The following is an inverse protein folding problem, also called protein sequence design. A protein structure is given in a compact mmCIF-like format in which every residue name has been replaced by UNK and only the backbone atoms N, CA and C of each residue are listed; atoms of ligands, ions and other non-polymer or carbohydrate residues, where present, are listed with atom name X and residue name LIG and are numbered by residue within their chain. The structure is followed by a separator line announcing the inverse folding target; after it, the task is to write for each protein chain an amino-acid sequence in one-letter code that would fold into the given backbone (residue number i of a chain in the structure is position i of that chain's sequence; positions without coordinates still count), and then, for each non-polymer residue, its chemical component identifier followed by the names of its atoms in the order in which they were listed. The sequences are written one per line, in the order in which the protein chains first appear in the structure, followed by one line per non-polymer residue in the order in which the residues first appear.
data_IF_865583205100
#
_entry.id   IF_865583205100
#
_cell.length_a   1.000
_cell.length_b   1.000
_cell.length_c   1.000
_cell.angle_alpha   90.00
_cell.angle_beta   90.00
_cell.angle_gamma   90.00
#
_symmetry.space_group_name_H-M   'P 1'
#
loop_
_entity.id
_entity.type
_entity.pdbx_description
1 polymer ?
#
# COMPACT_ATOMS: atom_id res chain seq x y z
N UNK A 1 8.24 -2.82 -2.59
CA UNK A 1 7.84 -2.48 -1.01
C UNK A 1 6.53 -2.78 -0.34
N UNK A 2 6.84 -3.68 0.16
CA UNK A 2 5.95 -3.97 1.38
C UNK A 2 5.01 -2.53 2.37
N UNK A 3 3.33 -2.57 2.34
CA UNK A 3 3.11 -1.85 2.82
C UNK A 3 2.04 -2.54 3.36
N UNK A 4 1.19 -2.12 4.58
CA UNK A 4 0.26 -2.31 5.21
C UNK A 4 -1.46 -1.87 5.55
N UNK A 5 -2.31 -2.12 5.23
CA UNK A 5 -3.42 -1.26 5.63
C UNK A 5 -4.19 -2.09 6.94
N UNK A 6 -4.30 -1.65 7.94
CA UNK A 6 -4.58 -1.74 9.24
C UNK A 6 -6.39 -1.12 9.04
N UNK A 7 -7.17 -2.98 9.12
CA UNK A 7 -8.58 -2.52 9.04
C UNK A 7 -9.18 -3.37 10.44
N UNK A 8 -10.34 -2.77 10.58
CA UNK A 8 -11.06 -2.91 11.88
C UNK A 8 -12.66 -3.55 11.60
N UNK A 9 -13.07 -4.68 12.06
CA UNK A 9 -14.14 -5.36 12.12
C UNK A 9 -14.94 -4.75 13.33
N UNK A 10 -15.66 -3.75 12.96
CA UNK A 10 -16.49 -3.11 14.16
C UNK A 10 -17.19 -4.05 15.01
N UNK A 11 -18.20 -5.06 13.91
CA UNK A 11 -18.76 -5.95 14.72
C UNK A 11 -18.26 -6.87 15.67
N UNK A 12 -16.92 -6.97 15.38
CA UNK A 12 -16.14 -8.25 16.64
C UNK A 12 -16.04 -7.13 17.92
N UNK A 13 -15.30 -5.67 17.61
CA UNK A 13 -15.05 -5.09 18.68
C UNK A 13 -16.11 -4.81 19.15
N UNK A 14 -17.22 -4.25 18.59
CA UNK A 14 -18.46 -4.20 19.36
C UNK A 14 -19.43 -5.35 19.75
N UNK A 15 -19.14 -6.69 19.74
CA UNK A 15 -19.29 -7.77 20.31
C UNK A 15 -19.97 -8.16 21.33
N UNK A 16 -18.53 -7.32 22.14
CA UNK A 16 -18.50 -7.66 24.19
C UNK A 16 -18.21 -5.75 24.29
N UNK A 17 -18.73 -5.39 24.81
CA UNK A 17 -18.15 -4.25 25.48
C UNK A 17 -16.71 -4.04 26.12
N UNK A 18 -16.31 -5.21 26.86
CA UNK A 18 -14.84 -5.69 26.80
C UNK A 18 -13.58 -5.14 25.96
N UNK A 19 -13.82 -5.67 24.84
CA UNK A 19 -12.84 -5.59 23.87
C UNK A 19 -12.99 -3.59 23.19
N UNK A 20 -13.82 -2.98 23.35
CA UNK A 20 -13.88 -1.54 22.91
C UNK A 20 -12.41 -1.07 23.48
N UNK A 21 -12.33 -0.86 24.88
CA UNK A 21 -11.27 0.30 25.29
C UNK A 21 -9.88 -0.35 24.67
N UNK A 22 -9.39 -1.89 25.49
CA UNK A 22 -8.36 -2.05 24.99
C UNK A 22 -7.94 -1.85 23.47
N UNK A 23 -9.28 -2.03 22.35
CA UNK A 23 -8.67 -2.33 21.32
C UNK A 23 -8.20 -0.49 20.74
N UNK A 24 -9.18 0.08 21.15
CA UNK A 24 -8.95 1.85 21.03
C UNK A 24 -7.74 2.05 21.70
N UNK A 25 -7.59 1.70 22.83
CA UNK A 25 -5.96 2.09 22.51
C UNK A 25 -4.80 1.56 22.82
N UNK A 26 -4.80 0.31 22.03
CA UNK A 26 -3.89 -0.34 21.35
C UNK A 26 -3.65 0.61 19.59
N UNK A 27 -4.65 0.82 19.07
CA UNK A 27 -4.72 1.62 17.83
C UNK A 27 -4.07 2.61 17.77
N UNK A 28 -4.32 3.36 19.50
CA UNK A 28 -3.80 4.88 19.91
C UNK A 28 -2.45 5.00 20.14
N UNK A 29 -2.31 3.49 21.04
CA UNK A 29 -0.30 3.71 21.54
C UNK A 29 0.08 3.03 20.09
N UNK A 30 0.32 1.94 18.89
CA UNK A 30 0.92 1.75 18.20
C UNK A 30 0.94 2.24 17.02
N UNK A 31 -0.45 2.98 16.18
CA UNK A 31 -0.13 3.97 15.40
C UNK A 31 -0.81 5.63 15.47
N UNK A 32 -0.89 5.97 16.54
CA UNK A 32 -0.67 7.50 17.00
C UNK A 32 -2.24 7.98 16.24
N UNK A 33 -3.07 6.76 16.40
CA UNK A 33 -4.26 7.57 15.43
C UNK A 33 -5.17 8.14 16.58
N UNK A 34 -6.27 8.63 16.79
CA UNK A 34 -7.28 9.90 17.31
C UNK A 34 -8.31 8.97 18.20
N UNK A 35 -8.06 8.76 19.13
CA UNK A 35 -8.94 8.06 19.53
C UNK A 35 -10.69 8.31 19.44
N UNK A 36 -10.74 9.84 19.45
CA UNK A 36 -12.00 10.24 18.67
C UNK A 36 -12.44 9.03 16.94
N UNK A 37 -11.57 9.61 16.09
CA UNK A 37 -11.61 9.24 15.08
C UNK A 37 -12.31 7.60 14.77
N UNK A 38 -11.63 6.64 16.01
CA UNK A 38 -11.73 5.15 15.83
C UNK A 38 -12.96 4.69 16.60
N UNK A 39 -13.44 5.51 17.84
CA UNK A 39 -14.95 5.87 18.90
C UNK A 39 -16.23 6.60 17.95
N UNK A 40 -15.70 7.01 17.08
CA UNK A 40 -16.86 7.75 15.70
C UNK A 40 -17.15 6.36 14.91
N UNK A 41 -15.91 5.74 14.17
CA UNK A 41 -16.09 4.72 13.52
C UNK A 41 -16.65 3.78 14.42
N UNK A 42 -16.33 3.17 15.49
CA UNK A 42 -17.44 2.32 16.13
C UNK A 42 -18.58 2.66 16.27
N UNK A 43 -19.21 4.05 16.40
CA UNK A 43 -20.52 4.17 16.75
C UNK A 43 -21.20 4.43 15.54
N UNK A 44 -20.72 5.20 14.59
CA UNK A 44 -21.07 5.37 13.16
C UNK A 44 -21.49 4.42 12.40
N UNK A 45 -20.63 3.24 12.34
CA UNK A 45 -20.42 2.00 11.42
C UNK A 45 -20.56 0.61 12.65
N UNK A 46 -21.12 0.36 13.38
CA UNK A 46 -21.04 -0.90 14.16
C UNK A 46 -21.52 -1.69 13.49
N UNK A 47 -22.44 -2.06 11.91
CA UNK A 47 -22.21 -3.17 11.65
C UNK A 47 -21.14 -3.72 10.35
N UNK A 48 -20.62 -2.46 10.46
CA UNK A 48 -18.93 -2.83 9.36
C UNK A 48 -17.97 -3.76 9.65
N UNK A 49 -17.94 -4.28 9.00
CA UNK A 49 -16.97 -5.41 9.03
C UNK A 49 -15.47 -5.30 8.31
N UNK A 50 -15.57 -4.08 7.47
CA UNK A 50 -14.26 -3.72 6.67
C UNK A 50 -14.02 -2.04 6.77
N UNK A 51 -13.44 -1.88 7.95
CA UNK A 51 -13.31 0.03 7.89
C UNK A 51 -11.88 0.08 7.47
N UNK A 52 -11.15 0.39 7.13
CA UNK A 52 -9.52 0.74 6.67
C UNK A 52 -9.34 2.32 7.65
N UNK A 53 -8.68 1.80 8.87
CA UNK A 53 -8.55 2.97 9.97
C UNK A 53 -7.07 3.66 9.30
N UNK A 54 -6.09 2.73 8.53
CA UNK A 54 -5.07 3.23 8.05
C UNK A 54 -4.29 2.46 6.94
N UNK A 55 -3.94 3.42 6.04
CA UNK A 55 -3.36 2.77 4.93
C UNK A 55 -1.87 2.97 4.34
N UNK A 56 -1.20 1.84 3.91
CA UNK A 56 -0.11 2.26 3.44
C UNK A 56 0.80 1.92 4.36
N UNK A 57 0.82 1.34 5.41
CA UNK A 57 1.95 2.07 6.51
C UNK A 57 3.05 0.87 6.31
N UNK A 58 4.62 1.23 6.67
CA UNK A 58 5.55 0.17 6.42
C UNK A 58 5.75 -0.60 7.24
N UNK A 59 6.33 -1.85 7.82
CA UNK A 59 5.81 -2.73 8.64
C UNK A 59 6.68 -2.84 9.75
N UNK A 60 7.52 -1.67 9.94
CA UNK A 60 8.20 -0.90 11.03
C UNK A 60 7.08 -0.32 11.91
N UNK A 61 6.36 0.12 11.40
CA UNK A 61 5.19 1.31 12.02
C UNK A 61 4.25 -0.16 12.35
N UNK A 62 4.01 -1.00 12.17
CA UNK A 62 2.73 -2.04 12.15
C UNK A 62 2.69 -3.13 13.00
N UNK A 63 4.47 -3.50 13.29
CA UNK A 63 5.22 -4.64 13.83
C UNK A 63 4.47 -5.10 15.01
N UNK A 64 4.65 -3.63 16.24
CA UNK A 64 4.16 -3.74 17.50
C UNK A 64 2.63 -4.07 17.43
N UNK A 65 1.72 -3.94 16.76
CA UNK A 65 0.14 -4.06 16.73
C UNK A 65 0.47 -5.45 16.21
N UNK A 66 1.17 -5.86 15.25
CA UNK A 66 0.94 -7.33 15.08
C UNK A 66 0.96 -8.35 15.82
N UNK A 67 2.07 -7.93 16.91
CA UNK A 67 2.75 -9.16 17.96
C UNK A 67 1.22 -9.14 19.22
N UNK A 68 0.65 -8.22 19.13
CA UNK A 68 -0.58 -7.79 20.04
C UNK A 68 -1.86 -8.64 19.52
N UNK A 69 -2.15 -8.35 17.99
CA UNK A 69 -3.13 -9.39 17.38
C UNK A 69 -2.55 -10.49 16.99
N UNK A 70 -1.39 -11.03 17.16
CA UNK A 70 -1.25 -12.16 17.05
C UNK A 70 -1.61 -12.84 18.36
N UNK A 71 -1.52 -12.26 19.66
CA UNK A 71 -1.44 -12.95 20.86
C UNK A 71 -2.38 -13.96 21.21
N UNK A 72 -2.71 -14.95 21.16
CA UNK A 72 -3.77 -15.96 21.56
C UNK A 72 -4.76 -15.63 22.95
N UNK A 73 -3.39 -15.69 23.87
CA UNK A 73 -4.24 -15.49 25.19
C UNK A 73 -5.90 -15.16 25.40
N UNK A 74 -6.34 -15.14 26.43
CA UNK A 74 -7.44 -15.22 26.67
C UNK A 74 -7.77 -13.80 27.59
N UNK A 75 -6.25 -13.06 27.92
CA UNK A 75 -6.58 -12.17 28.40
C UNK A 75 -6.18 -10.98 27.54
N UNK A 76 -5.94 -11.48 26.13
CA UNK A 76 -5.86 -10.42 25.45
C UNK A 76 -7.64 -10.25 24.90
N UNK A 77 -7.42 -8.59 25.41
CA UNK A 77 -8.82 -8.21 24.71
C UNK A 77 -8.84 -7.32 23.16
N UNK A 78 -7.67 -7.19 22.67
CA UNK A 78 -7.80 -6.24 21.55
C UNK A 78 -8.31 -7.15 20.63
N UNK A 79 -9.41 -6.87 20.12
CA UNK A 79 -10.02 -7.89 18.83
C UNK A 79 -10.43 -6.77 17.57
N UNK A 80 -10.87 -8.11 16.65
CA UNK A 80 -11.79 -6.97 15.43
C UNK A 80 -10.02 -6.11 14.56
N UNK A 81 -9.04 -6.32 15.21
CA UNK A 81 -8.24 -5.46 13.92
C UNK A 81 -7.13 -6.77 12.97
N UNK A 82 -7.16 -6.62 11.86
CA UNK A 82 -5.84 -7.29 11.37
C UNK A 82 -5.49 -6.27 9.94
N UNK A 83 -4.19 -7.09 9.62
CA UNK A 83 -3.32 -6.19 8.55
C UNK A 83 -3.45 -6.80 7.36
N UNK A 84 -4.03 -6.06 6.53
CA UNK A 84 -3.33 -5.80 4.65
C UNK A 84 -2.59 -5.80 4.03
N UNK A 85 -1.80 -6.85 4.14
CA UNK A 85 -0.76 -6.50 2.89
C UNK A 85 -0.47 -6.33 1.91
N UNK A 86 -0.17 -5.18 1.23
CA UNK A 86 -0.16 -4.72 0.14
C UNK A 86 1.34 -4.46 -0.73
N UNK A 87 1.64 -4.77 -1.72
CA UNK A 87 2.77 -4.25 -2.52
C UNK A 87 2.25 -2.91 -3.47
N UNK A 88 3.21 -2.37 -3.30
CA UNK A 88 3.46 -0.88 -3.74
C UNK A 88 4.74 -0.77 -4.50
N UNK A 89 4.98 -0.11 -5.78
CA UNK A 89 6.20 0.09 -6.48
C UNK A 89 6.74 1.12 -5.89
N UNK A 90 8.13 1.32 -5.39
CA UNK A 90 8.91 1.96 -4.66
C UNK A 90 9.91 2.99 -6.21
N UNK A 91 10.08 4.07 -5.84
CA UNK A 91 10.96 4.85 -7.27
C UNK A 91 11.94 5.32 -6.31
N UNK A 92 13.16 5.12 -5.97
CA UNK A 92 14.40 5.34 -5.11
C UNK A 92 14.77 6.52 -5.74
N UNK A 93 15.05 6.93 -6.88
CA UNK A 93 15.29 7.99 -7.83
C UNK A 93 14.26 9.41 -7.73
N UNK A 94 13.35 9.02 -6.96
CA UNK A 94 11.86 10.12 -7.69
C UNK A 94 11.34 10.07 -8.92
N UNK A 95 11.43 11.46 -9.14
CA UNK A 95 11.39 11.74 -10.70
C UNK A 95 12.17 11.23 -11.87
N UNK A 96 13.09 11.15 -11.55
CA UNK A 96 14.79 10.52 -12.37
C UNK A 96 13.78 9.71 -13.47
N UNK A 97 14.02 10.12 -15.01
CA UNK A 97 13.64 8.96 -16.27
C UNK A 97 11.87 8.83 -15.86
N UNK A 98 11.18 9.36 -15.41
CA UNK A 98 9.84 9.22 -14.96
C UNK A 98 9.09 8.87 -15.94
N UNK A 99 9.12 9.91 -17.21
CA UNK A 99 8.48 9.34 -18.58
C UNK A 99 8.73 8.64 -19.38
N UNK A 100 10.21 7.79 -18.96
CA UNK A 100 10.39 7.07 -19.68
C UNK A 100 10.14 5.68 -18.52
N UNK A 101 10.23 5.43 -17.20
CA UNK A 101 9.92 4.64 -16.70
C UNK A 101 8.50 4.42 -16.38
N UNK A 102 7.46 5.45 -16.28
CA UNK A 102 6.19 5.29 -15.92
C UNK A 102 6.12 5.38 -14.51
N UNK A 103 4.27 5.00 -14.29
CA UNK A 103 4.09 4.76 -12.87
C UNK A 103 3.20 3.70 -12.53
N UNK A 104 3.20 3.00 -11.17
CA UNK A 104 1.55 2.45 -11.36
C UNK A 104 0.53 2.99 -10.55
N UNK A 105 -0.21 2.72 -10.56
CA UNK A 105 -1.65 3.11 -10.18
C UNK A 105 -2.38 1.79 -9.04
N UNK A 106 -3.38 2.20 -8.18
CA UNK A 106 -4.08 1.19 -7.25
C UNK A 106 -4.21 -0.53 -7.80
N UNK A 107 -3.58 -1.55 -7.23
CA UNK A 107 -3.64 -2.99 -8.14
C UNK A 107 -2.11 -3.12 -8.88
N UNK A 108 -1.21 -1.86 -8.75
CA UNK A 108 -0.26 -2.06 -9.54
C UNK A 108 -0.18 -2.16 -11.14
N UNK A 109 -1.04 -1.89 -11.40
CA UNK A 109 -1.50 -1.45 -12.78
C UNK A 109 -0.63 -0.21 -13.50
N UNK A 110 0.64 -1.10 -14.33
CA UNK A 110 0.92 0.54 -14.83
C UNK A 110 0.79 1.52 -16.09
N UNK A 111 0.96 2.53 -16.05
CA UNK A 111 0.37 3.73 -16.35
C UNK A 111 2.09 4.58 -17.25
N UNK A 112 2.20 4.06 -18.83
CA UNK A 112 3.02 4.78 -19.24
C UNK A 112 4.31 4.04 -19.47
N UNK A 113 5.58 4.41 -20.30
CA UNK A 113 6.88 3.71 -20.70
C UNK A 113 6.84 2.35 -19.45
N UNK A 114 8.25 1.77 -19.05
CA UNK A 114 8.48 0.89 -18.82
C UNK A 114 7.43 -0.27 -17.96
N UNK A 115 6.44 0.64 -16.79
CA UNK A 115 5.53 0.21 -16.12
C UNK A 115 4.27 -0.28 -17.06
N UNK A 116 3.94 0.50 -17.81
CA UNK A 116 2.93 -0.10 -19.21
C UNK A 116 3.58 -1.05 -19.87
N UNK A 117 4.10 -1.02 -20.21
CA UNK A 117 4.49 -1.82 -21.47
C UNK A 117 5.04 -3.10 -21.05
N UNK A 118 5.97 -3.32 -19.86
CA UNK A 118 5.98 -4.77 -19.05
C UNK A 118 5.40 -4.95 -17.99
N UNK A 119 3.78 -4.26 -17.90
CA UNK A 119 2.64 -4.88 -16.89
C UNK A 119 3.07 -5.95 -16.66
N UNK A 120 2.64 -6.87 -17.82
CA UNK A 120 2.31 -8.21 -17.43
C UNK A 120 3.70 -9.14 -16.29
N UNK A 121 4.85 -8.42 -17.08
CA UNK A 121 5.97 -9.02 -16.89
C UNK A 121 6.48 -8.84 -15.12
N UNK A 122 5.91 -7.40 -15.01
CA UNK A 122 6.62 -7.04 -13.59
C UNK A 122 5.66 -7.50 -12.74
N UNK A 123 4.22 -7.93 -12.76
CA UNK A 123 3.06 -7.95 -11.51
C UNK A 123 3.37 -9.36 -11.27
N UNK A 124 3.76 -9.98 -12.29
CA UNK A 124 3.51 -11.72 -11.89
C UNK A 124 2.19 -12.36 -11.92
N UNK A 125 1.59 -13.06 -10.89
CA UNK A 125 0.35 -13.36 -10.42
C UNK A 125 -0.01 -13.46 -9.23
N UNK A 126 -1.58 -13.10 -8.90
CA UNK A 126 -1.56 -13.43 -7.53
C UNK A 126 -1.72 -14.73 -7.15
N UNK A 127 -1.82 -15.38 -5.76
CA UNK A 127 -2.27 -15.91 -5.30
C UNK A 127 -3.49 -16.11 -4.64
N UNK A 128 -4.07 -17.27 -4.45
CA UNK A 128 -5.09 -17.57 -4.35
C UNK A 128 -5.45 -18.41 -3.08
N UNK A 129 -6.60 -18.05 -2.18
CA UNK A 129 -6.85 -19.22 -0.83
C UNK A 129 -8.20 -19.54 -0.97
N UNK A 130 -8.68 -20.67 -1.04
CA UNK A 130 -10.31 -20.68 -1.31
C UNK A 130 -10.81 -21.73 -0.17
N UNK A 131 -11.42 -21.36 0.63
CA UNK A 131 -11.78 -21.99 1.38
C UNK A 131 -13.45 -22.85 1.93
N UNK A 132 -13.23 -23.89 2.08
CA UNK A 132 -15.05 -24.95 1.75
C UNK A 132 -14.91 -25.87 2.59
N UNK A 133 -16.05 -25.88 3.11
CA UNK A 133 -16.98 -27.34 4.06
C UNK A 133 -16.71 -28.24 2.62
N UNK A 134 -16.17 -29.33 3.26
CA UNK A 134 -16.59 -30.59 2.78
C UNK A 134 -17.74 -31.44 3.00
N UNK A 135 -17.82 -32.56 2.43
CA UNK A 135 -19.33 -33.43 2.39
C UNK A 135 -19.34 -33.41 4.21
N UNK A 136 -17.81 -33.93 4.68
CA UNK A 136 -18.25 -34.11 6.33
C UNK A 136 -18.13 -33.05 7.40
N UNK A 137 -18.52 -31.62 6.85
CA UNK A 137 -19.00 -30.05 7.48
C UNK A 137 -17.20 -30.18 7.89
N UNK A 138 -16.29 -30.31 7.64
CA UNK A 138 -14.65 -30.32 7.79
C UNK A 138 -14.26 -28.61 6.97
N UNK A 139 -13.90 -27.93 7.17
CA UNK A 139 -13.03 -26.94 6.48
C UNK A 139 -11.77 -27.39 6.04
N UNK A 140 -12.34 -27.25 4.56
CA UNK A 140 -10.84 -27.67 3.97
C UNK A 140 -10.50 -26.37 3.27
N UNK A 141 -9.20 -26.17 3.08
CA UNK A 141 -8.27 -24.99 2.46
C UNK A 141 -7.64 -25.38 0.97
N UNK A 142 -7.61 -24.99 0.08
CA UNK A 142 -6.44 -24.74 -1.13
C UNK A 142 -5.92 -23.22 -1.20
N UNK A 143 -5.01 -23.64 -1.36
CA UNK A 143 -3.94 -22.58 -1.51
C UNK A 143 -3.25 -22.58 -3.12
N UNK A 144 -3.33 -21.52 -3.36
CA UNK A 144 -2.43 -21.50 -4.83
C UNK A 144 -1.71 -20.11 -4.81
N UNK A 145 -0.35 -20.39 -4.86
CA UNK A 145 0.77 -19.79 -4.38
C UNK A 145 0.94 -18.55 -5.35
N UNK A 146 1.54 -17.58 -4.88
CA UNK A 146 1.74 -16.30 -6.08
C UNK A 146 2.72 -16.61 -7.18
N UNK A 147 2.76 -15.94 -8.07
CA UNK A 147 3.98 -16.49 -8.93
C UNK A 147 4.62 -14.58 -8.98
N UNK A 148 5.63 -14.35 -8.23
CA UNK A 148 6.29 -13.26 -8.28
C UNK A 148 6.72 -12.80 -10.00
N UNK A 149 6.35 -11.98 -10.26
CA UNK A 149 6.68 -11.00 -11.63
C UNK A 149 8.39 -11.15 -12.07
N UNK A 150 8.83 -10.45 -12.77
CA UNK A 150 10.10 -10.81 -13.59
C UNK A 150 10.68 -9.53 -13.42
N UNK A 151 12.20 -9.30 -13.30
CA UNK A 151 12.61 -7.87 -13.15
C UNK A 151 13.17 -7.25 -14.73
N UNK A 152 12.88 -6.33 -14.75
CA UNK A 152 13.46 -5.59 -16.50
C UNK A 152 14.61 -4.72 -16.00
N UNK A 153 15.54 -5.19 -16.96
CA UNK A 153 16.92 -4.16 -16.89
C UNK A 153 17.46 -3.33 -17.81
N UNK A 154 17.34 -2.33 -17.28
CA UNK A 154 17.04 -1.12 -18.75
C UNK A 154 19.05 -0.57 -18.48
N UNK A 155 18.92 -0.22 -19.77
CA UNK A 155 20.95 0.78 -20.10
C UNK A 155 21.05 1.94 -19.77
N UNK A 156 20.02 2.45 -18.68
CA UNK A 156 19.75 3.77 -18.49
C UNK A 156 21.17 3.97 -17.44
N UNK A 157 22.12 4.28 -17.66
CA UNK A 157 23.04 5.01 -16.06
C UNK A 157 22.30 6.58 -15.60
N UNK A 158 21.70 5.87 -14.50
CA UNK A 158 21.10 7.08 -13.33
C UNK A 158 21.68 8.57 -12.96
N UNK A 159 23.45 8.33 -13.47
CA UNK A 159 24.32 9.61 -12.90
C UNK A 159 23.66 10.64 -14.34
N UNK A 160 23.93 10.21 -15.50
CA UNK A 160 24.29 10.59 -16.94
C UNK A 160 22.54 11.07 -17.00
N UNK A 161 21.39 10.15 -16.51
CA UNK A 161 20.02 10.74 -16.69
C UNK A 161 19.77 12.18 -15.75
N UNK A 162 20.68 11.92 -14.62
CA UNK A 162 20.72 13.05 -13.22
C UNK A 162 21.09 14.45 -14.43
N UNK A 163 22.16 14.33 -14.89
CA UNK A 163 23.10 15.34 -15.20
C UNK A 163 22.53 15.84 -16.22
N UNK A 164 21.64 15.56 -17.06
CA UNK A 164 20.74 15.82 -18.73
C UNK A 164 19.50 16.22 -18.15
N UNK A 165 18.62 15.56 -17.24
CA UNK A 165 17.84 16.59 -16.59
C UNK A 165 17.97 17.69 -15.93
N UNK A 166 19.00 17.94 -15.07
CA UNK A 166 19.62 19.66 -14.29
C UNK A 166 19.70 19.68 -15.47
N UNK A 167 20.57 19.57 -16.05
CA UNK A 167 20.79 20.97 -17.47
C UNK A 167 19.63 21.47 -18.40
N UNK A 168 18.64 20.34 -18.47
CA UNK A 168 17.47 20.87 -19.12
C UNK A 168 16.78 21.50 -18.16
N UNK A 169 16.40 21.31 -17.14
CA UNK A 169 16.08 22.03 -16.14
C UNK A 169 16.12 23.76 -15.78
N UNK A 170 17.53 23.26 -15.98
CA UNK A 170 18.47 24.70 -15.89
C UNK A 170 18.32 25.92 -17.51
N UNK A 171 18.24 25.25 -18.17
CA UNK A 171 17.68 25.63 -19.62
C UNK A 171 16.28 26.21 -19.60
N UNK A 172 15.57 25.53 -18.91
CA UNK A 172 14.37 25.52 -18.91
C UNK A 172 13.89 26.77 -17.96
N UNK A 173 14.63 27.02 -17.05
CA UNK A 173 14.69 28.00 -16.11
C UNK A 173 15.53 29.32 -16.57
N UNK A 174 16.06 28.99 -17.28
CA UNK A 174 16.74 30.43 -17.77
C UNK A 174 15.96 31.02 -19.05
N UNK A 175 15.22 30.47 -19.57
CA UNK A 175 14.43 31.05 -20.88
C UNK A 175 13.50 31.01 -20.93
N UNK A 176 12.85 30.58 -19.88
CA UNK A 176 11.18 30.94 -19.18
C UNK A 176 10.44 31.48 -19.58
N UNK A 177 10.41 32.56 -20.01
CA UNK A 177 10.16 34.06 -20.07
C UNK A 177 10.17 33.93 -21.41
N UNK A 178 11.18 33.53 -22.37
CA UNK A 178 10.86 33.73 -23.99
C UNK A 178 10.13 32.28 -24.27
N UNK A 179 9.68 31.53 -23.96
CA UNK A 179 8.75 30.21 -24.17
C UNK A 179 7.43 30.92 -23.99
N UNK A 180 6.57 31.85 -22.89
CA UNK A 180 5.65 32.07 -23.22
C UNK A 180 4.57 32.77 -24.21
N UNK A 181 5.87 33.17 -24.98
CA UNK A 181 4.99 33.79 -26.52
C UNK A 181 5.34 32.51 -27.85
N UNK A 182 5.77 31.21 -27.10
CA UNK A 182 5.59 30.16 -28.45
C UNK A 182 5.32 28.87 -27.71
N UNK A 183 4.46 28.18 -28.06
CA UNK A 183 4.09 27.06 -27.94
C UNK A 183 5.09 25.31 -27.98
N UNK A 184 6.12 25.69 -27.04
CA UNK A 184 7.51 24.94 -26.86
C UNK A 184 8.33 24.93 -25.67
N UNK A 185 7.21 23.72 -24.74
CA UNK A 185 8.19 23.89 -23.81
C UNK A 185 9.29 22.23 -24.34
N UNK A 186 10.65 22.20 -23.89
CA UNK A 186 11.48 21.02 -23.61
C UNK A 186 10.94 20.15 -23.12
N UNK A 187 10.14 19.07 -23.38
CA UNK A 187 9.89 18.22 -22.60
C UNK A 187 11.04 16.73 -22.49
N UNK A 188 11.48 17.00 -21.26
CA UNK A 188 12.26 15.57 -21.14
C UNK A 188 11.35 14.43 -21.05
N UNK A 189 11.70 12.92 -21.92
CA UNK A 189 11.49 12.00 -22.17
C UNK A 189 11.91 11.03 -21.83
#
# INVERSE_FOLDING_TARGET
TDVYNVVLDCTVVNAKKENVDPTVEALVKYLGLKEEDIRKELKENPDSRYSVLAKRLPYSKVKDLEAVIEDDSSKNKVKGIWLEKEYVRDYPYNTLASSLLGFTTSGNVGIGGIEDYYNETLNGTDGRSYGYLNSDSNFERTIKEAVNGQNVVSTIDANIQSIVEDKIMEFNDAYKDNYVKGNGALHIG
#
